data_IF_915432797180
#
_entry.id   IF_915432797180
#
_cell.length_a   1.000
_cell.length_b   1.000
_cell.length_c   1.000
_cell.angle_alpha   90.00
_cell.angle_beta   90.00
_cell.angle_gamma   90.00
#
_symmetry.space_group_name_H-M   'P 1'
#
loop_
_entity.id
_entity.type
_entity.pdbx_description
1 polymer ?
#
# COMPACT_ATOMS: atom_id res chain seq x y z
N UNK A 1 -28.86 -15.01 4.65
CA UNK A 1 -27.45 -14.39 4.74
C UNK A 1 -27.00 -13.24 4.70
N UNK A 2 -26.40 -12.15 5.30
CA UNK A 2 -26.66 -11.07 5.24
C UNK A 2 -25.03 -10.43 3.96
N UNK A 3 -25.57 -9.59 3.12
CA UNK A 3 -24.52 -9.62 2.25
C UNK A 3 -23.68 -7.87 1.79
N UNK A 4 -22.83 -7.89 1.70
CA UNK A 4 -22.58 -6.50 1.15
C UNK A 4 -22.46 -5.39 -0.16
N UNK A 5 -22.53 -4.99 -0.35
CA UNK A 5 -22.38 -4.08 -1.64
C UNK A 5 -20.64 -3.89 -1.70
N UNK A 6 -20.32 -4.19 -2.65
CA UNK A 6 -18.58 -3.57 -3.09
C UNK A 6 -18.65 -2.41 -3.99
N UNK A 7 -18.00 -1.80 -3.64
CA UNK A 7 -18.23 -0.42 -4.42
C UNK A 7 -16.66 0.27 -4.62
N UNK A 8 -16.51 1.06 -5.72
CA UNK A 8 -15.06 1.98 -5.69
C UNK A 8 -15.76 3.47 -5.78
N UNK A 9 -15.56 4.35 -5.03
CA UNK A 9 -15.59 5.82 -5.16
C UNK A 9 -14.68 6.57 -5.15
N UNK A 10 -15.51 7.88 -6.30
CA UNK A 10 -14.20 8.41 -6.74
C UNK A 10 -14.73 10.07 -6.40
N UNK A 11 -13.42 10.42 -5.65
CA UNK A 11 -13.86 11.77 -4.72
C UNK A 11 -13.86 12.83 -5.87
N UNK A 12 -14.07 14.48 -5.34
CA UNK A 12 -13.76 15.49 -6.10
C UNK A 12 -12.23 15.82 -6.09
N UNK A 13 -11.95 15.93 -6.91
CA UNK A 13 -10.33 16.65 -6.84
C UNK A 13 -9.67 18.01 -5.81
N UNK A 14 -8.99 18.10 -5.18
CA UNK A 14 -8.83 18.69 -3.98
C UNK A 14 -8.20 19.73 -4.54
N UNK A 15 -7.18 19.90 -5.99
CA UNK A 15 -6.86 20.84 -6.23
C UNK A 15 -6.70 20.58 -8.30
N UNK A 16 -6.51 21.67 -8.85
CA UNK A 16 -5.96 21.55 -10.54
C UNK A 16 -4.99 20.74 -10.82
N UNK A 17 -4.90 19.72 -11.47
CA UNK A 17 -3.35 18.83 -11.57
C UNK A 17 -3.29 17.91 -10.80
N UNK A 18 -4.15 17.66 -9.33
CA UNK A 18 -3.57 16.20 -8.37
C UNK A 18 -4.82 15.13 -9.19
N UNK A 19 -4.37 13.95 -9.24
CA UNK A 19 -5.18 13.19 -9.49
C UNK A 19 -6.31 12.76 -8.22
N UNK A 20 -7.55 12.15 -9.02
CA UNK A 20 -8.53 11.52 -8.55
C UNK A 20 -8.03 11.28 -7.32
N UNK A 21 -8.94 11.23 -5.95
CA UNK A 21 -8.68 9.51 -5.04
C UNK A 21 -9.85 8.84 -4.98
N UNK A 22 -9.35 7.89 -4.88
CA UNK A 22 -10.34 6.78 -5.02
C UNK A 22 -10.00 6.17 -3.63
N UNK A 23 -11.44 5.20 -3.61
CA UNK A 23 -12.00 5.00 -2.22
C UNK A 23 -12.61 3.35 -2.66
N UNK A 24 -12.54 2.28 -2.20
CA UNK A 24 -12.94 1.18 -2.38
C UNK A 24 -14.24 0.98 -0.97
N UNK A 25 -14.95 0.23 -0.80
CA UNK A 25 -15.94 1.30 -0.43
C UNK A 25 -16.87 -0.95 0.20
N UNK A 26 -17.08 -0.96 1.37
CA UNK A 26 -18.32 -1.89 2.05
C UNK A 26 -19.49 -1.48 2.58
N UNK A 27 -20.55 -1.61 2.24
CA UNK A 27 -21.78 -1.04 2.54
C UNK A 27 -22.62 -2.22 2.74
N UNK A 28 -23.56 -2.13 3.70
CA UNK A 28 -24.85 -2.83 3.54
C UNK A 28 -25.92 -2.83 2.64
N UNK A 29 -26.21 -3.50 1.55
CA UNK A 29 -27.39 -2.90 0.51
C UNK A 29 -28.49 -2.06 1.05
N UNK A 30 -28.33 -0.77 0.14
CA UNK A 30 -29.36 0.25 1.30
C UNK A 30 -29.30 0.85 2.46
N UNK A 31 -28.02 0.70 2.79
CA UNK A 31 -27.40 1.51 4.04
C UNK A 31 -26.84 3.03 3.33
N UNK A 32 -27.13 3.98 4.29
CA UNK A 32 -26.41 5.37 3.96
C UNK A 32 -25.09 5.21 4.27
N UNK A 33 -24.21 4.08 5.09
CA UNK A 33 -22.75 4.51 5.71
C UNK A 33 -22.66 3.41 5.35
N UNK A 34 -21.12 2.93 5.35
CA UNK A 34 -20.32 2.15 5.15
C UNK A 34 -18.86 2.05 5.70
N UNK A 35 -17.96 0.98 5.23
CA UNK A 35 -16.73 0.93 5.92
C UNK A 35 -15.62 1.59 4.40
N UNK A 36 -15.05 2.64 4.35
CA UNK A 36 -13.93 3.66 3.53
C UNK A 36 -12.64 2.61 3.39
N UNK A 37 -12.10 2.32 2.27
CA UNK A 37 -10.60 1.57 2.52
C UNK A 37 -10.16 2.74 1.67
N UNK A 38 -9.51 3.50 1.56
CA UNK A 38 -8.32 4.06 1.03
C UNK A 38 -7.12 4.40 1.72
N UNK A 39 -5.74 4.59 0.77
CA UNK A 39 -4.67 5.26 0.98
C UNK A 39 -4.34 6.73 0.45
N UNK A 40 -4.15 7.39 1.60
CA UNK A 40 -3.54 9.06 1.47
C UNK A 40 -1.99 9.12 1.79
N UNK A 41 -1.29 10.28 1.69
CA UNK A 41 -0.61 10.79 2.10
C UNK A 41 0.50 10.52 0.33
N UNK A 42 1.80 10.11 0.88
CA UNK A 42 2.50 9.79 -0.85
C UNK A 42 3.30 11.37 -1.03
N UNK A 43 4.06 11.25 -2.26
CA UNK A 43 5.06 12.68 -2.47
C UNK A 43 4.48 14.05 -2.30
N UNK A 44 3.11 14.11 -3.21
CA UNK A 44 2.35 15.24 -2.84
C UNK A 44 2.05 15.70 -1.50
N UNK A 45 2.16 14.77 -0.44
CA UNK A 45 1.66 15.65 1.06
C UNK A 45 3.12 15.50 1.51
N UNK A 46 3.93 15.10 1.11
CA UNK A 46 5.49 15.05 1.33
C UNK A 46 5.88 14.25 3.00
N UNK A 47 4.70 13.10 2.61
CA UNK A 47 4.48 12.02 3.72
C UNK A 47 4.57 10.29 3.00
N UNK A 48 4.75 9.60 3.78
CA UNK A 48 4.53 8.59 3.82
C UNK A 48 3.31 7.76 3.16
N UNK A 49 2.88 6.83 2.40
CA UNK A 49 1.81 6.08 1.95
C UNK A 49 1.01 5.67 3.62
N UNK A 50 -0.41 5.86 3.54
CA UNK A 50 -0.90 5.63 5.13
C UNK A 50 -2.22 4.50 4.43
N UNK A 51 -2.68 3.74 4.54
CA UNK A 51 -3.67 2.91 4.60
C UNK A 51 -4.98 3.57 5.66
N UNK A 52 -6.45 3.70 5.66
CA UNK A 52 -6.95 4.13 6.41
C UNK A 52 -7.82 3.10 6.12
N UNK A 53 -8.37 2.55 6.89
CA UNK A 53 -10.30 1.31 7.08
C UNK A 53 -10.86 2.14 8.05
N UNK A 54 -12.08 2.93 7.74
CA UNK A 54 -12.94 3.77 8.33
C UNK A 54 -14.25 3.32 8.51
N UNK A 55 -14.87 2.65 9.54
CA UNK A 55 -16.19 2.31 9.51
C UNK A 55 -17.27 3.49 9.55
N UNK A 56 -18.47 3.44 9.60
CA UNK A 56 -19.48 3.98 9.65
C UNK A 56 -19.14 5.06 8.96
N UNK A 57 -18.79 5.42 8.21
CA UNK A 57 -18.93 6.67 7.38
C UNK A 57 -19.92 7.11 6.29
N UNK A 58 -20.36 8.47 5.83
CA UNK A 58 -21.28 8.38 5.42
C UNK A 58 -21.06 8.03 3.91
N UNK A 59 -21.91 7.80 2.73
CA UNK A 59 -21.64 7.11 1.44
C UNK A 59 -22.07 8.21 0.51
N UNK A 60 -22.83 9.18 0.96
CA UNK A 60 -23.17 10.75 0.49
C UNK A 60 -22.29 11.87 0.75
N UNK A 61 -21.24 11.52 1.11
CA UNK A 61 -20.28 12.37 2.10
C UNK A 61 -19.76 13.64 0.30
N UNK A 62 -20.41 14.67 0.93
CA UNK A 62 -19.82 15.75 0.16
C UNK A 62 -18.20 15.65 -0.87
N UNK A 63 -17.34 15.18 -0.18
CA UNK A 63 -16.19 14.81 -0.92
C UNK A 63 -16.43 13.58 -2.10
N UNK A 64 -17.21 12.99 -2.01
CA UNK A 64 -17.89 11.56 -3.48
C UNK A 64 -18.12 12.88 -4.12
N UNK A 65 -17.99 12.08 -5.19
CA UNK A 65 -18.40 12.84 -6.87
C UNK A 65 -19.46 11.58 -7.46
N UNK A 66 -18.63 10.68 -7.38
CA UNK A 66 -19.62 9.36 -7.71
C UNK A 66 -19.28 8.00 -7.50
N UNK A 67 -19.77 6.66 -7.17
CA UNK A 67 -19.65 5.68 -6.79
C UNK A 67 -20.35 4.68 -7.54
N UNK A 68 -19.44 4.03 -8.13
CA UNK A 68 -19.87 2.49 -8.91
C UNK A 68 -19.86 1.09 -8.12
N UNK A 69 -21.11 0.86 -7.98
CA UNK A 69 -21.39 -0.70 -7.51
C UNK A 69 -20.75 -1.94 -8.08
N UNK A 70 -19.84 -2.88 -7.78
CA UNK A 70 -19.18 -3.64 -8.50
C UNK A 70 -19.86 -4.99 -8.66
N UNK A 71 -20.37 -5.54 -7.14
CA UNK A 71 -21.01 -6.70 -6.73
C UNK A 71 -21.50 -6.86 -5.27
N UNK A 72 -21.80 -7.89 -5.17
CA UNK A 72 -22.37 -7.90 -3.71
C UNK A 72 -21.41 -9.46 -3.61
N UNK A 73 -21.23 -9.23 -2.20
CA UNK A 73 -20.31 -10.56 -1.37
C UNK A 73 -21.39 -11.21 0.21
N UNK A 74 -20.93 -11.63 0.57
CA UNK A 74 -21.84 -12.46 1.94
C UNK A 74 -20.52 -11.63 2.96
N UNK A 75 -21.40 -11.25 3.88
CA UNK A 75 -20.78 -10.53 5.24
C UNK A 75 -19.62 -11.44 5.58
N UNK A 76 -19.95 -12.79 5.52
CA UNK A 76 -18.44 -13.30 6.39
C UNK A 76 -17.49 -13.33 5.52
N UNK A 77 -17.28 -12.64 4.28
CA UNK A 77 -16.19 -12.32 3.64
C UNK A 77 -15.07 -11.56 3.45
N UNK A 78 -15.67 -10.35 4.53
CA UNK A 78 -15.35 -9.01 5.24
C UNK A 78 -14.02 -8.97 5.55
N UNK A 79 -13.60 -10.26 6.25
CA UNK A 79 -12.31 -10.58 7.02
C UNK A 79 -11.13 -10.74 6.15
N UNK A 80 -11.92 -11.51 4.52
CA UNK A 80 -10.88 -11.91 3.19
C UNK A 80 -10.64 -10.54 2.99
N UNK A 81 -11.68 -9.78 2.55
CA UNK A 81 -11.54 -8.07 2.22
C UNK A 81 -10.64 -7.64 2.93
N UNK A 82 -10.57 -7.27 4.29
CA UNK A 82 -9.72 -6.47 5.01
C UNK A 82 -8.52 -6.99 5.08
N UNK A 83 -8.22 -8.88 4.99
CA UNK A 83 -6.88 -9.02 5.00
C UNK A 83 -6.10 -8.98 3.24
N UNK A 84 -6.53 -8.89 2.60
CA UNK A 84 -6.60 -8.27 1.04
C UNK A 84 -5.78 -6.92 0.78
N UNK A 85 -6.78 -6.13 1.58
CA UNK A 85 -6.57 -4.62 1.75
C UNK A 85 -4.86 -4.15 2.84
N UNK A 86 -5.16 -4.62 3.76
CA UNK A 86 -3.38 -4.94 4.38
C UNK A 86 -2.23 -5.67 3.72
N UNK A 87 -2.46 -6.60 2.89
CA UNK A 87 -1.68 -7.16 1.62
C UNK A 87 -1.50 -6.32 0.56
N UNK A 88 -1.85 -5.50 0.42
CA UNK A 88 -1.64 -4.53 -0.78
C UNK A 88 -0.49 -3.66 -0.58
N UNK A 89 1.12 -3.84 -0.97
CA UNK A 89 2.32 -2.62 -1.37
C UNK A 89 1.18 -1.26 -1.21
N UNK A 90 1.71 -0.64 0.24
CA UNK A 90 0.93 1.01 0.28
C UNK A 90 1.87 1.92 -0.78
N UNK A 91 1.22 2.42 -2.02
CA UNK A 91 1.07 3.42 -2.97
C UNK A 91 -0.09 4.30 -3.49
N UNK A 92 -0.16 4.99 -4.44
CA UNK A 92 -1.12 5.68 -4.94
C UNK A 92 -2.56 5.37 -4.74
N UNK A 93 -3.63 5.77 -4.59
CA UNK A 93 -4.63 5.33 -3.98
C UNK A 93 -5.62 4.47 -5.08
N UNK A 94 -5.44 4.73 -6.47
CA UNK A 94 -5.83 4.73 -7.82
C UNK A 94 -4.97 3.08 -7.50
N UNK A 95 -3.94 3.12 -8.03
CA UNK A 95 -2.72 1.95 -8.22
C UNK A 95 -3.33 0.82 -6.94
N UNK A 96 -3.38 1.35 -5.68
CA UNK A 96 -3.49 0.41 -4.16
C UNK A 96 -4.83 0.09 -4.59
N UNK A 97 -5.64 0.53 -4.94
CA UNK A 97 -7.35 0.25 -5.27
C UNK A 97 -7.28 -0.94 -6.66
N UNK A 98 -6.74 -0.80 -7.45
CA UNK A 98 -6.60 -1.38 -8.98
C UNK A 98 -5.70 -2.87 -8.04
N UNK A 99 -4.54 -2.93 -7.34
CA UNK A 99 -4.21 -3.91 -7.03
C UNK A 99 -4.46 -4.61 -5.84
N UNK A 100 -5.89 -4.09 -5.16
CA UNK A 100 -7.18 -4.59 -4.20
C UNK A 100 -8.01 -5.20 -4.81
N UNK A 101 -8.17 -5.00 -6.04
CA UNK A 101 -9.31 -5.32 -7.00
C UNK A 101 -8.35 -6.42 -7.67
N UNK A 102 -7.48 -6.50 -8.01
CA UNK A 102 -6.77 -7.66 -8.57
C UNK A 102 -6.50 -8.92 -7.43
N UNK A 103 -6.18 -8.56 -6.25
CA UNK A 103 -6.10 -9.45 -5.17
C UNK A 103 -8.10 -10.23 -4.46
N UNK A 104 -9.09 -9.44 -5.23
CA UNK A 104 -10.36 -10.27 -5.13
C UNK A 104 -10.84 -10.92 -5.75
N UNK A 105 -10.14 -10.16 -7.24
CA UNK A 105 -10.59 -11.41 -8.35
C UNK A 105 -9.89 -12.49 -8.64
N UNK A 106 -8.97 -12.77 -7.94
CA UNK A 106 -8.48 -13.72 -8.18
C UNK A 106 -8.77 -14.91 -6.49
N UNK A 107 -9.88 -14.02 -6.37
CA UNK A 107 -10.31 -14.95 -4.46
C UNK A 107 -12.24 -15.33 -5.00
N UNK A 108 -12.41 -14.31 -5.89
CA UNK A 108 -13.95 -14.86 -6.81
C UNK A 108 -14.43 -13.88 -5.68
N UNK A 109 -14.12 -12.92 -5.15
CA UNK A 109 -15.13 -11.48 -4.30
C UNK A 109 -15.28 -10.66 -5.25
N UNK A 110 -15.13 -10.51 -6.52
CA UNK A 110 -15.56 -9.36 -7.11
C UNK A 110 -15.25 -10.16 -8.69
N UNK A 111 -16.49 -9.74 -9.76
CA UNK A 111 -16.35 -10.37 -11.08
C UNK A 111 -15.07 -10.19 -11.73
N UNK A 112 -14.62 -11.41 -12.70
CA UNK A 112 -13.10 -11.23 -13.79
C UNK A 112 -13.55 -10.02 -14.58
N UNK A 113 -12.35 -9.32 -14.54
CA UNK A 113 -11.97 -8.05 -15.49
C UNK A 113 -12.33 -6.45 -14.72
N UNK A 114 -12.79 -6.98 -13.50
CA UNK A 114 -12.46 -5.68 -12.81
C UNK A 114 -11.71 -5.13 -12.56
N UNK A 115 -9.98 -5.49 -12.34
CA UNK A 115 -9.08 -5.15 -12.21
C UNK A 115 -9.27 -4.25 -13.75
N UNK A 116 -8.79 -4.74 -14.82
CA UNK A 116 -8.69 -4.67 -16.18
C UNK A 116 -9.33 -3.20 -16.62
N UNK A 117 -10.95 -3.06 -15.97
CA UNK A 117 -11.86 -2.08 -16.34
C UNK A 117 -11.05 -0.68 -15.62
N UNK A 118 -10.60 -1.24 -14.02
CA UNK A 118 -10.34 0.15 -13.06
C UNK A 118 -8.85 0.54 -13.60
N UNK A 119 -8.25 -0.52 -13.92
CA UNK A 119 -6.85 -0.13 -14.58
C UNK A 119 -6.79 0.90 -15.42
N UNK A 120 -7.59 1.01 -17.11
CA UNK A 120 -7.26 1.66 -17.75
C UNK A 120 -8.06 2.82 -17.70
N UNK A 121 -8.57 3.55 -16.26
CA UNK A 121 -9.17 4.56 -15.30
C UNK A 121 -7.85 5.07 -15.03
N UNK A 122 -6.95 4.32 -14.47
CA UNK A 122 -5.86 5.10 -13.73
C UNK A 122 -5.18 6.30 -14.28
N UNK A 123 -5.04 7.65 -13.98
CA UNK A 123 -4.35 8.79 -14.60
C UNK A 123 -2.75 9.08 -14.05
N UNK A 124 -2.76 9.42 -15.16
CA UNK A 124 -1.40 9.98 -14.97
C UNK A 124 -0.80 10.73 -13.88
N UNK A 125 0.67 10.55 -13.33
CA UNK A 125 1.12 11.61 -11.84
C UNK A 125 2.18 11.78 -12.30
N UNK A 126 3.02 13.57 -12.43
CA UNK A 126 4.21 13.33 -12.70
C UNK A 126 4.67 12.78 -11.40
N UNK A 127 4.55 12.56 -10.30
CA UNK A 127 4.85 12.11 -9.19
C UNK A 127 5.03 10.58 -9.18
N UNK A 128 5.18 9.76 -10.68
CA UNK A 128 5.47 8.42 -10.93
C UNK A 128 6.32 8.43 -11.98
N UNK A 129 6.85 9.31 -12.29
CA UNK A 129 7.82 9.33 -13.70
C UNK A 129 9.64 9.03 -13.51
N UNK A 130 9.49 8.11 -13.92
CA UNK A 130 11.32 7.46 -13.82
C UNK A 130 11.87 6.72 -12.82
N UNK A 131 11.16 5.80 -12.12
CA UNK A 131 11.81 4.23 -11.74
C UNK A 131 12.25 3.45 -13.54
N UNK A 132 12.88 3.98 -14.06
CA UNK A 132 13.40 3.25 -15.56
C UNK A 132 14.50 4.15 -15.98
N UNK A 133 15.90 3.02 -15.73
CA UNK A 133 17.67 3.18 -16.43
C UNK A 133 17.96 4.00 -15.54
N UNK A 134 19.10 3.54 -14.65
CA UNK A 134 19.85 1.91 -15.06
C UNK A 134 21.32 1.95 -14.02
N UNK A 135 21.27 0.49 -13.72
CA UNK A 135 22.38 0.28 -12.72
C UNK A 135 23.78 0.12 -13.82
N UNK A 136 24.62 1.49 -13.64
CA UNK A 136 25.94 1.23 -14.15
C UNK A 136 26.72 0.02 -13.55
N UNK A 137 26.77 -0.70 -13.80
CA UNK A 137 27.21 -1.91 -14.32
C UNK A 137 28.24 -1.62 -15.02
N UNK A 138 30.12 -1.85 -15.04
CA UNK A 138 30.65 -1.61 -15.88
C UNK A 138 31.99 -0.45 -16.02
N UNK A 139 32.79 -0.63 -14.74
CA UNK A 139 33.92 0.54 -14.51
C UNK A 139 35.53 -0.08 -14.06
N UNK A 140 35.58 -1.46 -14.41
CA UNK A 140 37.00 -2.10 -14.54
C UNK A 140 37.99 -1.36 -14.83
N UNK A 141 39.08 -1.35 -13.64
CA UNK A 141 40.17 -1.18 -13.72
C UNK A 141 41.28 -1.77 -13.00
N UNK A 142 42.18 -2.92 -13.40
CA UNK A 142 42.74 -3.43 -12.52
C UNK A 142 44.30 -3.15 -12.71
N UNK A 143 45.34 -3.06 -11.30
CA UNK A 143 46.67 -2.98 -11.32
C UNK A 143 46.96 -3.44 -10.24
N UNK A 144 48.15 -4.54 -10.76
CA UNK A 144 49.11 -5.07 -9.34
C UNK A 144 49.44 -3.60 -8.46
N UNK A 145 50.63 -3.71 -7.39
CA UNK A 145 51.30 -4.77 -6.89
C UNK A 145 51.85 -4.02 -5.85
N UNK A 146 52.24 -5.25 -4.68
CA UNK A 146 53.58 -5.38 -3.55
C UNK A 146 53.85 -3.99 -2.40
N UNK A 147 53.87 -4.64 -1.26
CA UNK A 147 54.05 -5.46 -1.18
C UNK A 147 54.70 -5.35 0.82
N UNK A 148 54.46 -6.53 1.36
CA UNK A 148 55.82 -7.15 2.80
C UNK A 148 55.53 -6.37 3.90
N UNK A 149 54.99 -7.33 4.89
CA UNK A 149 55.73 -7.29 5.93
C UNK A 149 56.42 -6.52 7.42
N UNK A 150 55.77 -6.80 8.57
CA UNK A 150 56.32 -6.68 10.03
C UNK A 150 55.07 -6.87 11.06
N UNK A 151 54.76 -7.62 11.43
CA UNK A 151 55.18 -8.53 12.59
C UNK A 151 56.07 -7.93 14.03
N UNK A 152 55.15 -8.69 15.09
CA UNK A 152 55.40 -8.26 15.90
C UNK A 152 54.74 -8.92 17.35
N UNK A 153 54.46 -9.97 17.68
CA UNK A 153 54.14 -10.56 19.78
C UNK A 153 52.70 -9.89 20.34
N UNK A 154 52.29 -10.61 20.70
CA UNK A 154 51.38 -11.12 21.93
C UNK A 154 52.55 -10.53 23.14
N UNK A 155 51.94 -11.29 24.57
CA UNK A 155 50.35 -11.47 25.27
C UNK A 155 50.40 -10.18 25.99
N UNK A 156 49.54 -10.32 27.29
CA UNK A 156 48.49 -11.45 27.99
C UNK A 156 47.70 -10.67 28.88
N UNK A 157 46.37 -11.62 29.27
CA UNK A 157 45.66 -11.26 30.54
C UNK A 157 45.06 -10.23 30.89
N UNK A 158 43.62 -10.24 31.69
CA UNK A 158 42.93 -11.49 31.69
C UNK A 158 41.45 -11.00 32.71
N UNK A 159 40.56 -12.21 32.74
CA UNK A 159 39.56 -12.10 33.84
C UNK A 159 38.71 -11.29 34.65
N UNK A 160 37.23 -12.11 34.47
CA UNK A 160 36.38 -11.87 35.17
C UNK A 160 36.35 -10.31 35.42
N UNK A 161 34.52 -9.73 35.68
CA UNK A 161 33.28 -10.32 36.50
C UNK A 161 32.34 -9.79 36.56
N UNK A 162 31.50 -10.74 36.69
CA UNK A 162 29.96 -10.77 36.85
C UNK A 162 29.50 -10.05 37.96
N UNK A 163 28.68 -9.08 37.67
CA UNK A 163 27.61 -8.28 39.10
C UNK A 163 26.13 -7.97 38.53
N UNK A 164 24.92 -9.02 38.68
CA UNK A 164 23.70 -8.64 39.05
C UNK A 164 23.66 -7.84 40.64
N UNK A 165 22.29 -7.48 40.41
CA UNK A 165 21.51 -6.91 41.78
C UNK A 165 19.96 -7.40 41.38
N UNK A 166 19.65 -8.30 42.14
CA UNK A 166 17.68 -8.21 42.13
C UNK A 166 16.97 -7.53 43.26
N UNK A 167 15.86 -7.14 42.92
CA UNK A 167 14.71 -6.73 44.49
C UNK A 167 14.67 -5.34 44.37
N UNK A 168 13.56 -5.42 44.47
CA UNK A 168 12.59 -5.20 45.34
C UNK A 168 11.02 -5.58 44.43
#
# INVERSE_FOLDING_TARGET
>A
MSTLDVSVAFCHRRNPGETQHWMFILAIPGSTTGTWYHVTGGPTLQAGYTLHIQAGKRLDSFGIASRTVLCQISANDINKVRAAAQAVPLQRCQRWTVALLDRLEQRGLVPLGTKVRFESQIEPSPHEQRSSGGSQAGGGNGSNHLGSRSASSYPSSGTRSSYFPSRS
#
